data_IF_079531750093
#
_entry.id   IF_079531750093
#
_cell.length_a   1.000
_cell.length_b   1.000
_cell.length_c   1.000
_cell.angle_alpha   90.00
_cell.angle_beta   90.00
_cell.angle_gamma   90.00
#
_symmetry.space_group_name_H-M   'P 1'
#
loop_
_entity.id
_entity.type
_entity.pdbx_description
1 polymer ?
#
# COMPACT_ATOMS: atom_id res chain seq x y z
N UNK A 1 15.16 -22.14 10.03
CA UNK A 1 13.92 -21.45 10.46
C UNK A 1 13.37 -20.74 9.41
N UNK A 2 12.00 -20.92 9.62
CA UNK A 2 10.91 -20.31 8.71
C UNK A 2 10.43 -19.51 8.26
N UNK A 3 10.37 -18.57 7.92
CA UNK A 3 10.70 -17.24 6.98
C UNK A 3 9.44 -16.51 7.16
N UNK A 4 8.65 -15.95 8.22
CA UNK A 4 7.55 -14.81 8.40
C UNK A 4 7.14 -14.25 6.99
N UNK A 5 6.73 -14.09 5.67
CA UNK A 5 6.35 -13.64 4.94
C UNK A 5 7.28 -12.25 3.67
N UNK A 6 7.16 -11.90 3.22
CA UNK A 6 7.73 -10.55 2.54
C UNK A 6 7.25 -9.65 3.29
N UNK A 7 8.32 -8.76 4.10
CA UNK A 7 8.34 -7.02 4.45
C UNK A 7 7.43 -6.13 4.41
N UNK A 8 7.26 -6.38 2.72
CA UNK A 8 6.62 -5.47 2.27
C UNK A 8 6.62 -5.65 0.21
N UNK A 9 6.00 -5.87 -0.70
CA UNK A 9 5.60 -6.32 -1.56
C UNK A 9 5.58 -4.91 -2.40
N UNK A 10 6.26 -4.08 -3.42
CA UNK A 10 5.47 -3.16 -4.85
C UNK A 10 5.77 -3.64 -5.61
N UNK A 11 5.16 -2.86 -6.33
CA UNK A 11 4.62 -3.14 -7.75
C UNK A 11 4.85 -1.55 -8.39
N UNK A 12 5.63 -1.80 -9.57
CA UNK A 12 5.61 0.17 -10.46
C UNK A 12 5.38 -0.27 -11.73
N UNK A 13 4.33 0.78 -12.35
CA UNK A 13 4.38 0.74 -13.79
C UNK A 13 4.84 2.51 -14.25
N UNK A 14 5.45 2.17 -14.88
CA UNK A 14 6.17 3.53 -16.10
C UNK A 14 5.87 3.34 -17.48
N UNK A 15 4.84 4.68 -17.80
CA UNK A 15 4.41 4.87 -19.15
C UNK A 15 4.66 5.99 -19.13
N UNK A 16 5.19 6.13 -20.88
CA UNK A 16 5.44 7.03 -21.57
C UNK A 16 4.71 7.04 -22.81
N UNK A 17 4.33 8.28 -23.35
CA UNK A 17 3.40 8.40 -24.61
C UNK A 17 2.07 7.24 -24.76
N UNK A 18 1.90 6.98 -23.13
CA UNK A 18 0.53 5.67 -23.40
C UNK A 18 1.13 4.41 -23.87
N UNK A 19 2.61 4.01 -23.63
CA UNK A 19 3.14 2.87 -23.83
C UNK A 19 3.62 2.70 -22.39
N UNK A 20 3.33 1.21 -22.21
CA UNK A 20 4.20 0.83 -20.75
C UNK A 20 5.65 -0.04 -20.87
N UNK A 21 6.80 0.55 -20.23
CA UNK A 21 8.04 0.51 -20.10
C UNK A 21 8.64 -0.25 -18.86
N UNK A 22 8.88 -1.60 -19.22
CA UNK A 22 9.51 -2.12 -18.35
C UNK A 22 10.90 -2.74 -18.14
N UNK A 23 11.42 -1.95 -18.93
CA UNK A 23 13.23 -2.22 -19.03
C UNK A 23 13.68 -0.35 -19.31
N UNK A 24 15.24 -0.33 -18.52
CA UNK A 24 15.39 0.81 -18.48
C UNK A 24 16.81 0.58 -19.23
N UNK A 25 17.10 1.60 -20.12
CA UNK A 25 18.59 1.48 -20.54
C UNK A 25 20.04 1.83 -19.60
N UNK A 26 19.16 2.77 -18.66
CA UNK A 26 20.16 3.14 -17.14
C UNK A 26 19.58 2.47 -16.25
N UNK A 27 20.26 2.05 -15.21
CA UNK A 27 19.77 1.55 -13.97
C UNK A 27 19.02 2.86 -12.98
N UNK A 28 18.03 1.96 -12.30
CA UNK A 28 17.31 2.78 -11.42
C UNK A 28 17.70 2.31 -9.75
N UNK A 29 17.98 3.13 -8.66
CA UNK A 29 18.24 3.10 -7.46
C UNK A 29 16.68 2.82 -6.83
N UNK A 30 16.58 1.42 -6.22
CA UNK A 30 15.63 1.30 -5.45
C UNK A 30 15.88 1.54 -4.11
N UNK A 31 15.30 1.85 -3.19
CA UNK A 31 14.95 2.16 -1.54
C UNK A 31 14.34 2.11 -1.45
N UNK A 32 14.19 0.60 -0.15
CA UNK A 32 13.24 0.12 0.38
C UNK A 32 12.68 0.52 2.13
N UNK A 33 12.18 0.91 2.49
CA UNK A 33 12.20 1.37 4.03
C UNK A 33 12.01 0.09 4.45
N UNK A 34 12.42 -0.45 5.95
CA UNK A 34 12.46 -1.57 6.49
C UNK A 34 12.51 -1.69 8.17
N UNK A 35 11.47 -2.49 9.02
CA UNK A 35 11.61 -1.84 10.29
C UNK A 35 12.61 -2.37 10.79
N UNK A 36 13.02 -1.91 11.18
CA UNK A 36 14.97 -2.01 11.60
C UNK A 36 14.48 -3.09 13.19
N UNK A 37 13.45 -3.19 13.76
CA UNK A 37 13.05 -3.59 14.85
C UNK A 37 12.44 -5.44 14.07
N UNK A 38 13.04 -5.30 13.19
CA UNK A 38 12.34 -6.90 12.72
C UNK A 38 13.67 -7.74 11.87
N UNK A 39 14.60 -6.59 11.90
CA UNK A 39 15.89 -7.45 11.15
C UNK A 39 16.38 -7.64 12.64
N UNK A 40 17.20 -9.57 12.45
CA UNK A 40 17.76 -9.90 13.58
C UNK A 40 19.28 -9.49 12.54
N UNK A 41 19.77 -9.67 11.16
CA UNK A 41 21.01 -9.20 10.38
C UNK A 41 21.09 -8.92 9.21
N UNK A 42 21.30 -7.66 9.74
CA UNK A 42 21.33 -6.54 8.15
C UNK A 42 22.28 -7.20 7.64
N UNK A 43 23.31 -8.22 7.58
CA UNK A 43 24.02 -8.51 6.41
C UNK A 43 23.04 -9.88 5.23
N UNK A 44 21.87 -10.07 6.39
CA UNK A 44 20.67 -11.21 5.11
C UNK A 44 19.93 -10.24 4.65
N UNK A 45 19.90 -8.89 5.29
CA UNK A 45 18.96 -8.53 4.44
C UNK A 45 19.24 -8.13 3.18
N UNK A 46 17.71 -8.51 2.22
CA UNK A 46 18.54 -8.64 0.39
C UNK A 46 17.07 -8.58 0.08
N UNK A 47 16.89 -7.64 -1.60
CA UNK A 47 15.91 -7.31 -2.33
C UNK A 47 15.99 -8.23 -3.20
N UNK A 48 14.81 -9.06 -3.49
CA UNK A 48 14.38 -10.21 -4.41
C UNK A 48 13.46 -9.58 -5.20
N UNK A 49 13.34 -9.94 -6.28
CA UNK A 49 12.42 -9.71 -7.31
C UNK A 49 11.65 -11.07 -7.75
N UNK A 50 10.10 -11.00 -8.29
CA UNK A 50 9.29 -12.33 -8.20
C UNK A 50 9.35 -12.19 -10.10
N UNK A 51 10.17 -13.30 -9.99
CA UNK A 51 9.94 -13.80 -11.73
C UNK A 51 8.76 -14.82 -11.98
N UNK A 52 7.70 -14.07 -12.74
CA UNK A 52 6.51 -14.40 -12.88
C UNK A 52 6.26 -15.99 -13.69
N UNK A 53 7.63 -16.23 -14.85
CA UNK A 53 7.41 -17.29 -15.74
C UNK A 53 8.12 -18.20 -15.30
N UNK A 54 8.88 -17.92 -14.21
CA UNK A 54 9.30 -19.48 -13.25
C UNK A 54 8.71 -19.41 -11.98
N UNK A 55 7.88 -18.62 -11.46
CA UNK A 55 6.44 -18.73 -10.02
C UNK A 55 7.76 -18.55 -9.36
N UNK A 56 9.01 -17.81 -9.31
CA UNK A 56 10.03 -18.04 -7.94
C UNK A 56 10.97 -16.16 -7.50
N UNK A 57 11.07 -16.46 -6.17
CA UNK A 57 12.07 -14.79 -6.07
C UNK A 57 13.51 -15.13 -6.61
N UNK A 58 13.40 -14.09 -6.89
CA UNK A 58 15.57 -13.94 -7.77
C UNK A 58 15.85 -13.55 -7.13
N UNK A 59 17.14 -13.80 -6.41
CA UNK A 59 17.85 -12.20 -5.95
C UNK A 59 18.56 -11.44 -7.02
N UNK A 60 18.33 -9.63 -6.66
CA UNK A 60 18.58 -9.03 -6.87
C UNK A 60 19.85 -8.22 -6.46
N UNK A 61 20.14 -8.80 -4.79
CA UNK A 61 21.26 -8.18 -3.94
C UNK A 61 20.75 -7.05 -2.84
N UNK A 62 21.61 -5.87 -3.00
CA UNK A 62 21.09 -4.85 -2.09
C UNK A 62 22.02 -4.52 -0.73
N UNK A 63 22.30 -3.36 -0.40
CA UNK A 63 23.09 -2.62 0.69
C UNK A 63 21.44 -2.08 1.85
N UNK A 64 21.64 -2.99 3.13
CA UNK A 64 21.60 -2.31 4.11
C UNK A 64 22.08 -1.38 4.57
N UNK A 65 21.19 -0.10 5.04
CA UNK A 65 21.94 1.22 5.65
C UNK A 65 20.94 1.79 6.49
N UNK A 66 20.75 1.67 7.85
CA UNK A 66 19.87 3.07 8.80
C UNK A 66 18.39 2.44 8.28
N UNK A 67 17.88 1.43 8.90
CA UNK A 67 16.32 1.19 8.36
C UNK A 67 15.85 0.83 6.67
N UNK A 68 16.91 0.94 5.73
CA UNK A 68 16.78 0.75 4.64
C UNK A 68 17.35 -0.08 3.79
N UNK A 69 17.22 -0.61 2.66
CA UNK A 69 17.72 -1.42 1.55
C UNK A 69 17.69 -1.05 0.30
N UNK A 70 18.91 -0.65 -0.06
CA UNK A 70 19.01 0.16 -1.53
C UNK A 70 19.78 -1.01 -2.64
N UNK A 71 19.45 -0.95 -4.02
CA UNK A 71 19.52 -1.69 -4.92
C UNK A 71 19.05 -1.03 -6.49
N UNK A 72 20.18 -1.42 -7.10
CA UNK A 72 20.11 -0.75 -8.79
C UNK A 72 19.61 -1.68 -9.58
N UNK A 73 18.37 -1.40 -9.95
CA UNK A 73 17.87 -2.67 -11.01
C UNK A 73 17.40 -1.89 -12.42
N UNK A 74 17.42 -2.57 -13.60
CA UNK A 74 17.35 -2.22 -15.11
C UNK A 74 15.94 -2.57 -15.54
N UNK A 75 15.04 -3.67 -14.55
CA UNK A 75 13.91 -3.32 -14.91
C UNK A 75 12.70 -3.61 -13.99
N UNK A 76 11.30 -3.25 -14.31
CA UNK A 76 10.24 -3.68 -13.37
C UNK A 76 10.00 -5.18 -12.97
N UNK A 77 9.75 -4.79 -11.80
CA UNK A 77 8.96 -6.30 -11.26
C UNK A 77 8.43 -6.15 -9.86
N UNK A 78 7.75 -7.27 -9.41
CA UNK A 78 7.20 -7.10 -7.80
C UNK A 78 8.57 -7.16 -7.24
N UNK A 79 9.13 -6.42 -6.07
CA UNK A 79 10.03 -6.21 -5.79
C UNK A 79 9.45 -6.74 -3.99
N UNK A 80 10.00 -7.43 -3.23
CA UNK A 80 10.23 -7.64 -1.64
C UNK A 80 11.84 -8.01 -1.30
N UNK A 81 11.50 -7.37 -0.01
CA UNK A 81 12.69 -7.38 0.72
C UNK A 81 12.37 -8.60 2.15
N UNK A 82 13.55 -9.51 1.97
CA UNK A 82 13.62 -10.09 3.00
C UNK A 82 15.07 -10.79 3.57
N UNK A 83 14.80 -11.14 5.13
CA UNK A 83 16.47 -11.74 5.85
C UNK A 83 16.02 -13.07 5.35
N UNK A 84 17.20 -13.18 4.30
CA UNK A 84 17.29 -14.57 4.00
C UNK A 84 16.74 -15.09 2.73
N UNK A 85 16.76 -16.44 2.44
CA UNK A 85 16.15 -16.81 1.38
C UNK A 85 14.84 -17.20 1.11
N UNK A 86 13.91 -16.18 0.55
CA UNK A 86 12.64 -16.31 0.70
C UNK A 86 11.96 -17.93 -0.04
N UNK A 87 10.88 -18.30 0.61
CA UNK A 87 10.53 -19.91 0.12
C UNK A 87 9.69 -19.24 -1.03
N UNK A 88 9.66 -20.01 -2.11
CA UNK A 88 9.16 -20.03 -3.47
C UNK A 88 7.49 -20.28 -3.24
N UNK A 89 6.88 -20.88 -2.21
CA UNK A 89 5.69 -20.58 -1.75
C UNK A 89 5.27 -19.81 -2.04
N UNK A 90 6.23 -18.65 -1.52
CA UNK A 90 5.41 -17.49 -1.08
C UNK A 90 5.43 -16.62 -2.19
N UNK A 91 3.84 -16.57 -2.71
CA UNK A 91 3.66 -15.94 -3.97
C UNK A 91 3.47 -14.12 -3.37
N UNK A 92 3.56 -13.34 -4.20
CA UNK A 92 4.00 -11.90 -3.62
C UNK A 92 2.01 -11.45 -3.35
N UNK A 93 1.98 -11.19 -2.03
CA UNK A 93 0.53 -10.58 -1.44
C UNK A 93 0.28 -8.64 -1.22
N UNK A 94 -0.41 -8.52 -2.32
CA UNK A 94 -0.47 -7.03 -2.61
C UNK A 94 -1.31 -6.57 -1.29
N UNK A 95 0.00 -5.73 -0.24
CA UNK A 95 -0.64 -5.37 0.23
C UNK A 95 -1.55 -4.05 -0.12
N UNK A 96 -2.82 -4.23 0.26
CA UNK A 96 -4.06 -3.69 -0.12
C UNK A 96 -4.25 -2.62 1.28
N UNK A 97 -3.39 -2.25 2.06
CA UNK A 97 -3.81 -1.55 3.23
C UNK A 97 -3.64 0.57 2.58
N UNK A 98 -4.71 0.63 2.05
CA UNK A 98 -4.43 2.09 1.49
C UNK A 98 -4.54 2.81 2.92
N UNK A 99 -4.14 3.77 3.30
CA UNK A 99 -3.90 4.77 4.71
C UNK A 99 -5.37 5.28 4.46
N UNK A 100 -5.90 4.86 5.31
CA UNK A 100 -7.53 5.19 6.11
C UNK A 100 -8.09 6.03 5.77
N UNK A 101 -8.51 6.62 4.42
CA UNK A 101 -9.20 7.83 4.15
C UNK A 101 -10.60 7.97 3.43
N UNK A 102 -10.97 6.63 3.73
CA UNK A 102 -12.77 6.75 3.50
C UNK A 102 -13.46 6.80 4.33
N UNK A 103 -12.87 6.88 6.08
CA UNK A 103 -13.83 7.90 7.10
C UNK A 103 -14.23 8.82 7.10
N UNK A 104 -13.62 9.82 6.29
CA UNK A 104 -14.18 11.49 6.12
C UNK A 104 -15.70 11.29 5.83
N UNK A 105 -16.00 10.60 4.24
CA UNK A 105 -17.22 11.32 3.43
C UNK A 105 -18.36 10.44 4.23
N UNK A 106 -18.37 9.35 5.06
CA UNK A 106 -19.20 8.81 5.73
C UNK A 106 -19.46 9.87 6.89
N UNK A 107 -18.51 10.42 7.80
CA UNK A 107 -19.20 11.50 8.86
C UNK A 107 -19.49 12.18 8.20
N UNK A 108 -18.97 12.83 7.26
CA UNK A 108 -20.15 14.40 7.05
C UNK A 108 -21.83 14.10 6.40
N UNK A 109 -21.59 12.90 5.78
CA UNK A 109 -22.86 12.41 5.28
C UNK A 109 -24.13 12.16 6.35
N UNK A 110 -23.32 11.46 7.27
CA UNK A 110 -23.74 11.41 8.27
C UNK A 110 -24.31 12.71 9.34
N UNK A 111 -23.75 13.35 9.40
CA UNK A 111 -23.70 14.81 9.98
C UNK A 111 -24.62 15.80 8.83
N UNK A 112 -25.18 15.20 7.47
CA UNK A 112 -25.60 16.52 6.69
C UNK A 112 -27.17 15.62 6.94
N UNK A 113 -27.17 13.90 6.92
CA UNK A 113 -28.55 13.63 7.47
C UNK A 113 -28.77 13.68 8.59
N UNK A 114 -28.59 14.32 9.75
CA UNK A 114 -28.93 14.27 11.33
C UNK A 114 -29.60 16.14 11.02
N UNK A 115 -28.97 16.73 10.43
CA UNK A 115 -29.36 18.32 10.39
C UNK A 115 -30.63 18.10 9.37
N UNK A 116 -30.82 17.37 8.08
CA UNK A 116 -32.23 17.39 7.73
C UNK A 116 -33.51 16.65 8.30
N UNK A 117 -32.60 15.51 9.29
CA UNK A 117 -33.67 15.00 10.14
C UNK A 117 -34.45 15.70 11.23
N UNK A 118 -33.64 16.71 12.02
CA UNK A 118 -33.99 18.22 12.82
C UNK A 118 -34.47 18.98 11.95
N UNK A 119 -34.37 19.66 10.73
CA UNK A 119 -35.31 20.61 10.09
C UNK A 119 -36.87 20.20 9.65
N UNK A 120 -36.68 18.84 9.34
CA UNK A 120 -38.09 18.45 9.22
C UNK A 120 -38.82 17.99 10.52
N UNK A 121 -38.40 17.51 11.21
CA UNK A 121 -38.92 17.86 12.58
C UNK A 121 -39.34 18.98 13.19
N UNK A 122 -38.35 19.86 13.09
CA UNK A 122 -38.66 21.56 13.48
C UNK A 122 -39.87 21.93 12.68
N UNK A 123 -40.23 21.10 11.28
CA UNK A 123 -40.90 22.09 10.35
C UNK A 123 -42.32 21.26 10.61
N UNK A 124 -42.66 20.62 11.34
CA UNK A 124 -43.80 19.63 11.96
C UNK A 124 -43.98 20.07 13.19
N UNK A 125 -43.23 20.53 13.85
CA UNK A 125 -43.74 21.15 15.19
C UNK A 125 -44.25 22.22 14.58
N UNK A 126 -43.65 23.27 13.95
CA UNK A 126 -43.89 24.39 13.47
C UNK A 126 -45.28 24.66 12.81
N UNK A 127 -45.41 23.70 12.19
CA UNK A 127 -46.61 23.12 11.12
C UNK A 127 -47.87 23.08 12.04
N UNK A 128 -47.39 22.14 12.91
CA UNK A 128 -48.74 21.55 14.09
C UNK A 128 -49.06 23.08 14.96
N UNK A 129 -48.21 23.76 15.16
CA UNK A 129 -48.70 24.98 16.76
C UNK A 129 -48.95 26.23 15.59
N UNK A 130 -48.74 26.07 14.33
CA UNK A 130 -49.61 27.13 13.49
C UNK A 130 -51.29 27.24 13.10
N UNK A 131 -51.33 25.87 13.56
CA UNK A 131 -53.36 25.90 13.39
C UNK A 131 -53.93 26.41 14.46
N UNK A 132 -53.76 26.88 15.43
CA UNK A 132 -54.40 27.60 16.31
C UNK A 132 -54.25 29.28 16.75
N UNK A 133 -54.82 29.87 15.94
CA UNK A 133 -55.37 30.93 16.20
C UNK A 133 -56.43 31.65 14.61
N UNK A 134 -57.44 31.67 14.92
CA UNK A 134 -58.53 32.30 13.79
C UNK A 134 -59.08 30.86 13.03
#
# INVERSE_FOLDING_TARGET
>A
MKVKGSMVAYDFTIAADGETYHKFNEKVKLTFKVDSKQVKNPKNVKVYYWNEKEGKWELVGGEYKNGAVSVYTDHFSTYGVFEGQPDSSKVPTQVNELPNTATNSFNILLAGFMLIVVGVGLYFVKRRNGKTNY
#
